data_IF_793591833324
#
_entry.id   IF_793591833324
#
_cell.length_a   1.000
_cell.length_b   1.000
_cell.length_c   1.000
_cell.angle_alpha   90.00
_cell.angle_beta   90.00
_cell.angle_gamma   90.00
#
_symmetry.space_group_name_H-M   'P 1'
#
loop_
_entity.id
_entity.type
_entity.pdbx_description
1 polymer ?
#
# COMPACT_ATOMS: atom_id res chain seq x y z
N UNK A 1 3.56 17.12 -18.44
CA UNK A 1 4.95 17.35 -19.19
C UNK A 1 4.67 17.53 -20.28
N UNK A 2 5.47 18.28 -21.16
CA UNK A 2 5.12 18.36 -22.94
C UNK A 2 5.70 17.42 -23.73
N UNK A 3 5.57 16.46 -24.83
CA UNK A 3 6.25 15.80 -25.07
C UNK A 3 7.38 15.99 -26.00
N UNK A 4 7.33 16.83 -26.46
CA UNK A 4 8.41 17.54 -27.09
C UNK A 4 10.03 16.90 -26.39
N UNK A 5 10.19 16.89 -25.24
CA UNK A 5 11.88 16.78 -24.30
C UNK A 5 11.99 15.14 -24.56
N UNK A 6 11.22 13.97 -25.32
CA UNK A 6 11.50 12.40 -25.57
C UNK A 6 12.07 12.31 -26.78
N UNK A 7 12.37 13.73 -27.48
CA UNK A 7 13.45 13.16 -29.06
C UNK A 7 14.82 12.70 -29.09
N UNK A 8 14.91 12.04 -28.81
CA UNK A 8 16.89 11.52 -28.44
C UNK A 8 17.52 12.09 -29.66
N UNK A 9 16.78 12.77 -30.50
CA UNK A 9 17.51 13.21 -31.74
C UNK A 9 18.50 12.20 -32.64
N UNK A 10 18.34 11.29 -32.32
CA UNK A 10 19.58 10.29 -33.21
C UNK A 10 19.14 9.23 -33.49
N UNK A 11 18.72 8.83 -34.93
CA UNK A 11 17.91 7.42 -35.44
C UNK A 11 18.60 6.60 -35.18
N UNK A 12 19.37 6.12 -35.47
CA UNK A 12 20.16 4.46 -34.74
C UNK A 12 20.00 4.31 -33.49
N UNK A 13 19.67 5.18 -32.75
CA UNK A 13 19.12 4.96 -30.96
C UNK A 13 18.31 4.51 -31.14
N UNK A 14 17.07 5.39 -31.87
CA UNK A 14 16.12 5.00 -31.68
C UNK A 14 15.60 3.72 -32.86
N UNK A 15 16.01 3.44 -33.65
CA UNK A 15 16.10 2.16 -33.92
C UNK A 15 16.66 1.20 -32.89
N UNK A 16 17.19 0.91 -32.40
CA UNK A 16 18.27 -0.17 -31.83
C UNK A 16 17.20 -0.31 -30.32
N UNK A 17 16.60 1.02 -29.88
CA UNK A 17 15.44 1.02 -28.55
C UNK A 17 14.39 0.36 -28.99
N UNK A 18 13.67 0.11 -30.37
CA UNK A 18 12.50 -0.18 -31.21
C UNK A 18 12.84 -1.87 -31.14
N UNK A 19 14.29 -2.39 -31.33
CA UNK A 19 14.20 -3.51 -31.64
C UNK A 19 14.57 -4.30 -30.50
N UNK A 20 15.12 -3.61 -29.14
CA UNK A 20 15.27 -4.47 -28.22
C UNK A 20 13.95 -4.10 -27.64
N UNK A 21 12.88 -3.47 -27.97
CA UNK A 21 11.83 -3.36 -27.59
C UNK A 21 10.96 -4.81 -27.71
N UNK A 22 11.09 -5.02 -29.35
CA UNK A 22 10.45 -5.71 -30.03
C UNK A 22 10.85 -7.07 -29.62
N UNK A 23 12.33 -7.41 -28.87
CA UNK A 23 13.19 -8.69 -28.84
C UNK A 23 12.69 -9.20 -27.33
N UNK A 24 11.66 -8.25 -26.25
CA UNK A 24 11.04 -8.79 -24.74
C UNK A 24 9.74 -9.16 -25.11
N UNK A 25 9.65 -9.64 -26.18
CA UNK A 25 8.40 -10.46 -26.65
C UNK A 25 7.24 -10.05 -26.27
N UNK A 26 5.90 -10.87 -26.86
CA UNK A 26 4.25 -10.52 -26.31
C UNK A 26 3.99 -10.23 -25.14
N UNK A 27 4.54 -10.35 -24.11
CA UNK A 27 4.21 -10.11 -22.70
C UNK A 27 4.99 -9.02 -22.49
N UNK A 28 5.65 -8.13 -22.80
CA UNK A 28 5.94 -6.66 -23.09
C UNK A 28 5.16 -5.82 -23.28
N UNK A 29 3.93 -5.01 -22.92
CA UNK A 29 3.29 -3.81 -23.81
C UNK A 29 4.93 -3.03 -24.28
N UNK A 30 4.77 -3.49 -25.85
CA UNK A 30 6.15 -2.52 -26.10
C UNK A 30 6.02 -1.29 -26.52
N UNK A 31 5.21 -0.47 -26.30
CA UNK A 31 5.33 0.60 -26.20
C UNK A 31 5.89 1.38 -24.53
N UNK A 32 5.47 0.66 -23.91
CA UNK A 32 6.07 0.72 -22.25
C UNK A 32 7.63 0.89 -21.82
N UNK A 33 8.13 -0.52 -22.52
CA UNK A 33 9.99 -0.77 -22.87
C UNK A 33 10.56 0.01 -23.42
N UNK A 34 9.59 0.59 -24.87
CA UNK A 34 10.16 1.41 -25.77
C UNK A 34 10.73 3.07 -24.95
N UNK A 35 9.61 3.55 -24.48
CA UNK A 35 9.13 4.68 -23.01
C UNK A 35 10.53 4.66 -22.28
N UNK A 36 10.78 3.37 -21.43
CA UNK A 36 12.02 3.20 -20.43
C UNK A 36 13.17 3.44 -20.97
N UNK A 37 13.50 2.34 -22.45
CA UNK A 37 15.06 2.80 -22.65
C UNK A 37 15.36 4.15 -23.16
N UNK A 38 14.19 4.67 -23.84
CA UNK A 38 14.00 6.25 -24.20
C UNK A 38 14.88 7.16 -23.07
N UNK A 39 13.91 7.13 -21.80
CA UNK A 39 14.44 7.42 -20.73
C UNK A 39 15.85 6.97 -20.38
N UNK A 40 16.25 6.07 -20.45
CA UNK A 40 17.57 5.38 -19.87
C UNK A 40 18.52 6.13 -21.00
N UNK A 41 18.26 5.85 -21.70
CA UNK A 41 19.52 6.56 -23.28
C UNK A 41 19.45 8.42 -22.85
N UNK A 42 18.19 8.85 -22.82
CA UNK A 42 18.15 10.19 -22.43
C UNK A 42 19.06 10.93 -21.12
N UNK A 43 18.94 9.92 -20.21
CA UNK A 43 19.72 10.27 -18.97
C UNK A 43 20.97 9.97 -19.10
N UNK A 44 21.34 8.82 -19.80
CA UNK A 44 22.48 8.63 -20.16
C UNK A 44 23.35 9.77 -21.23
N UNK A 45 22.77 10.47 -21.89
CA UNK A 45 23.02 11.72 -22.58
C UNK A 45 23.29 13.23 -21.88
N UNK A 46 22.27 13.52 -20.85
CA UNK A 46 22.02 14.73 -20.28
C UNK A 46 22.66 14.70 -18.99
N UNK A 47 23.03 13.84 -18.27
CA UNK A 47 23.08 13.62 -16.85
C UNK A 47 24.38 13.31 -16.93
N UNK A 48 25.61 13.91 -17.07
CA UNK A 48 27.41 12.92 -16.62
C UNK A 48 27.78 12.92 -15.74
N UNK A 49 26.80 12.91 -14.65
CA UNK A 49 27.30 12.38 -13.00
C UNK A 49 27.02 11.26 -12.56
N UNK A 50 28.17 10.34 -12.49
CA UNK A 50 28.06 8.82 -12.25
C UNK A 50 27.59 8.99 -10.86
N UNK A 51 27.53 9.53 -9.77
CA UNK A 51 26.73 9.28 -9.06
C UNK A 51 25.15 8.97 -8.82
N UNK A 52 24.89 9.74 -9.88
CA UNK A 52 23.08 9.55 -10.29
C UNK A 52 23.04 8.82 -11.22
N UNK A 53 24.36 8.47 -11.77
CA UNK A 53 24.11 6.94 -12.59
C UNK A 53 23.71 5.74 -11.61
N UNK A 54 24.41 5.72 -11.03
CA UNK A 54 24.55 4.99 -9.92
C UNK A 54 23.62 4.80 -8.72
N UNK A 55 22.61 6.07 -8.72
CA UNK A 55 21.80 6.18 -7.95
C UNK A 55 20.40 5.40 -8.44
N UNK A 56 20.19 5.60 -10.24
CA UNK A 56 18.94 5.34 -10.89
C UNK A 56 19.33 4.07 -11.03
N UNK A 57 20.57 3.08 -11.45
CA UNK A 57 20.81 1.97 -11.07
C UNK A 57 20.34 1.37 -10.16
N UNK A 58 20.79 1.33 -8.86
CA UNK A 58 20.17 0.89 -7.63
C UNK A 58 18.86 0.94 -7.60
N UNK A 59 18.64 2.19 -7.74
CA UNK A 59 17.04 1.98 -7.98
C UNK A 59 16.20 0.94 -8.83
N UNK A 60 16.68 0.91 -10.00
CA UNK A 60 15.92 0.25 -11.20
C UNK A 60 16.46 -1.49 -10.24
N UNK A 61 17.39 -1.71 -9.94
CA UNK A 61 17.57 -2.84 -9.61
C UNK A 61 16.87 -3.54 -8.66
N UNK A 62 17.04 -2.19 -7.56
CA UNK A 62 15.94 -2.77 -6.15
C UNK A 62 14.62 -2.79 -6.70
N UNK A 63 14.00 -2.25 -7.70
CA UNK A 63 12.71 -2.15 -8.11
C UNK A 63 12.10 -3.78 -8.65
N UNK A 64 13.13 -3.87 -9.37
CA UNK A 64 13.60 -5.57 -10.23
C UNK A 64 13.30 -6.33 -9.22
N UNK A 65 14.11 -6.74 -8.28
CA UNK A 65 14.76 -7.71 -7.86
C UNK A 65 13.04 -7.89 -6.50
N UNK A 66 12.81 -6.78 -6.11
CA UNK A 66 11.10 -6.34 -5.43
C UNK A 66 10.14 -6.79 -5.73
N UNK A 67 9.82 -6.51 -7.36
CA UNK A 67 8.83 -6.99 -8.20
C UNK A 67 8.45 -8.26 -8.70
N UNK A 68 10.06 -9.17 -8.66
CA UNK A 68 10.52 -10.61 -8.61
C UNK A 68 9.62 -11.50 -7.49
N UNK A 69 10.63 -10.78 -6.45
CA UNK A 69 9.99 -11.36 -5.11
C UNK A 69 8.81 -11.47 -4.76
N UNK A 70 7.77 -10.58 -5.27
CA UNK A 70 6.61 -10.77 -5.47
C UNK A 70 5.41 -11.14 -6.03
N UNK A 71 6.03 -11.32 -7.63
CA UNK A 71 5.46 -12.26 -8.05
C UNK A 71 4.56 -13.23 -8.14
N UNK A 72 5.06 -14.50 -7.36
CA UNK A 72 4.43 -15.27 -7.29
C UNK A 72 3.04 -15.20 -6.52
N UNK A 73 3.12 -13.92 -5.12
CA UNK A 73 2.26 -13.50 -4.13
C UNK A 73 1.33 -12.77 -4.91
N UNK A 74 1.47 -12.16 -5.92
CA UNK A 74 0.28 -11.10 -5.99
C UNK A 74 -0.89 -11.26 -5.72
N UNK A 75 -1.70 -12.53 -5.98
CA UNK A 75 -2.82 -13.22 -5.42
C UNK A 75 -3.37 -13.10 -4.00
N UNK A 76 -2.08 -12.77 -3.24
CA UNK A 76 -2.31 -12.79 -1.65
C UNK A 76 -2.48 -11.57 -1.17
N UNK A 77 -3.36 -11.33 0.00
CA UNK A 77 -3.62 -10.33 0.51
C UNK A 77 -2.30 -9.64 1.79
N UNK A 78 -1.52 -8.93 2.31
CA UNK A 78 -0.45 -8.98 2.46
C UNK A 78 -0.89 -7.61 3.94
N UNK A 79 -0.19 -7.99 4.64
CA UNK A 79 -0.17 -6.88 6.13
C UNK A 79 1.41 -6.27 6.64
N UNK A 80 1.11 -4.97 6.25
CA UNK A 80 2.47 -4.67 7.02
C UNK A 80 2.21 -3.85 7.85
N UNK A 81 3.43 -4.72 9.09
CA UNK A 81 3.67 -4.56 10.39
C UNK A 81 4.94 -3.42 11.00
N UNK A 82 4.45 -2.37 11.46
CA UNK A 82 5.71 -1.44 12.16
C UNK A 82 5.44 -1.38 13.72
N UNK A 83 6.63 -1.06 13.91
CA UNK A 83 7.07 -0.87 15.49
C UNK A 83 8.18 -0.49 16.13
N UNK A 84 8.16 -0.77 17.19
CA UNK A 84 9.66 -0.25 17.90
C UNK A 84 10.45 -1.57 17.87
N UNK A 85 12.01 -1.16 17.34
CA UNK A 85 13.05 -2.15 17.13
C UNK A 85 13.41 -2.91 18.24
N UNK A 86 13.30 -1.86 19.51
CA UNK A 86 14.14 -2.02 20.71
C UNK A 86 13.08 -2.25 22.05
N UNK A 87 12.04 -2.61 21.76
CA UNK A 87 11.01 -3.62 22.56
C UNK A 87 11.70 -5.30 22.94
N UNK A 88 11.82 -5.85 23.94
CA UNK A 88 12.12 -7.12 24.38
C UNK A 88 11.24 -8.18 23.61
N UNK A 89 11.22 -9.19 23.69
CA UNK A 89 10.13 -10.80 23.82
C UNK A 89 9.51 -10.77 24.53
N UNK A 90 10.25 -9.86 26.31
CA UNK A 90 8.85 -9.84 27.59
C UNK A 90 7.79 -8.88 27.38
N UNK A 91 7.88 -7.43 26.48
CA UNK A 91 7.48 -6.50 26.35
C UNK A 91 6.34 -7.06 25.69
N UNK A 92 4.75 -6.51 26.49
CA UNK A 92 3.23 -6.69 26.09
C UNK A 92 2.99 -6.16 24.65
N UNK A 93 3.59 -5.37 24.00
CA UNK A 93 3.50 -4.96 22.40
C UNK A 93 4.19 -6.22 21.43
N UNK A 94 5.04 -7.09 22.09
CA UNK A 94 6.16 -8.13 21.38
C UNK A 94 5.03 -9.06 21.30
N UNK A 95 4.51 -9.40 22.41
CA UNK A 95 3.46 -10.61 22.59
C UNK A 95 2.73 -10.51 21.78
N UNK A 96 1.92 -9.23 21.77
CA UNK A 96 1.01 -8.74 20.47
C UNK A 96 0.86 -8.71 19.34
N UNK A 97 2.20 -8.75 19.08
CA UNK A 97 2.65 -8.42 17.64
C UNK A 97 2.65 -9.44 17.11
N UNK A 98 3.21 -10.48 17.69
CA UNK A 98 3.04 -11.96 17.30
C UNK A 98 1.74 -12.43 17.50
N UNK A 99 1.20 -12.70 18.09
CA UNK A 99 -0.77 -12.66 18.25
C UNK A 99 -1.49 -12.48 16.98
N UNK A 100 -0.46 -11.26 16.64
CA UNK A 100 -1.60 -10.87 15.15
C UNK A 100 -0.83 -11.70 14.09
N UNK A 101 0.36 -11.54 14.13
CA UNK A 101 0.94 -11.86 13.14
C UNK A 101 0.29 -13.84 12.75
N UNK A 102 0.39 -14.50 14.01
CA UNK A 102 -0.36 -15.72 13.62
C UNK A 102 -1.63 -15.57 13.23
N UNK A 103 -2.29 -15.01 14.00
CA UNK A 103 -3.70 -14.59 13.57
C UNK A 103 -3.86 -14.39 11.76
N UNK A 104 -3.49 -13.23 11.37
CA UNK A 104 -3.21 -13.18 10.27
C UNK A 104 -2.71 -14.18 9.22
N UNK A 105 -1.86 -14.93 9.76
CA UNK A 105 -1.47 -15.91 9.16
C UNK A 105 -2.75 -16.90 8.55
N UNK A 106 -3.45 -17.49 9.81
CA UNK A 106 -4.81 -18.54 9.74
C UNK A 106 -5.98 -17.96 9.51
N UNK A 107 -6.02 -16.39 8.98
CA UNK A 107 -6.95 -15.76 8.61
C UNK A 107 -6.28 -16.02 6.18
N UNK A 108 -5.33 -16.50 6.01
CA UNK A 108 -4.40 -16.62 4.65
C UNK A 108 -4.11 -15.33 4.61
N UNK A 109 -3.34 -14.61 5.16
CA UNK A 109 -2.54 -13.23 4.90
C UNK A 109 -1.38 -13.75 5.11
N UNK A 110 -0.50 -12.95 4.60
CA UNK A 110 1.29 -12.65 4.62
C UNK A 110 1.41 -11.14 5.18
N UNK A 111 2.73 -11.25 6.11
CA UNK A 111 3.26 -10.60 6.65
C UNK A 111 4.31 -9.81 6.00
N UNK A 112 4.16 -8.57 5.84
CA UNK A 112 5.58 -7.48 5.93
C UNK A 112 6.20 -7.36 6.76
N UNK A 113 7.43 -7.04 7.07
CA UNK A 113 8.28 -5.97 7.98
C UNK A 113 9.42 -5.36 7.66
N UNK A 114 9.98 -4.95 8.36
CA UNK A 114 11.15 -4.09 8.15
C UNK A 114 12.39 -4.72 8.29
N UNK A 115 12.07 -6.53 8.88
CA UNK A 115 13.24 -7.12 8.93
C UNK A 115 14.12 -6.97 10.18
N UNK A 116 13.83 -5.75 11.08
CA UNK A 116 14.18 -5.90 12.38
C UNK A 116 14.24 -6.66 13.81
N UNK A 117 14.85 -6.11 14.81
CA UNK A 117 14.84 -6.78 16.16
C UNK A 117 13.09 -6.09 16.48
N UNK A 118 13.08 -6.46 17.77
CA UNK A 118 11.39 -5.79 18.57
C UNK A 118 10.01 -6.34 17.36
N UNK A 119 9.42 -5.50 17.47
CA UNK A 119 8.14 -5.56 16.96
C UNK A 119 8.27 -6.75 15.64
N UNK A 120 9.01 -6.21 14.66
CA UNK A 120 9.41 -6.76 13.43
C UNK A 120 9.84 -7.95 13.65
N UNK A 121 10.69 -8.24 14.35
CA UNK A 121 11.02 -10.18 14.51
C UNK A 121 9.66 -10.55 15.40
N UNK A 122 9.09 -10.20 16.37
CA UNK A 122 7.91 -10.71 16.80
C UNK A 122 6.79 -10.97 15.84
N UNK A 123 6.94 -10.08 14.52
CA UNK A 123 5.68 -10.13 13.48
C UNK A 123 6.50 -11.35 13.04
N UNK A 124 7.82 -11.53 12.47
CA UNK A 124 7.64 -12.17 11.14
C UNK A 124 8.08 -13.93 11.99
N UNK A 125 8.34 -13.74 13.40
CA UNK A 125 8.51 -15.05 13.99
C UNK A 125 6.65 -15.70 14.31
N UNK A 126 5.42 -14.68 14.58
CA UNK A 126 4.36 -15.44 14.53
C UNK A 126 4.08 -15.73 13.44
N UNK A 127 4.07 -15.06 11.97
CA UNK A 127 3.86 -15.15 10.58
C UNK A 127 4.83 -16.72 10.35
N UNK A 128 5.85 -16.93 10.86
CA UNK A 128 7.26 -18.19 10.34
C UNK A 128 6.97 -17.72 9.10
N UNK A 129 8.02 -18.37 8.31
CA UNK A 129 9.14 -18.37 7.58
C UNK A 129 8.22 -18.05 6.06
N UNK A 130 7.26 -19.11 5.97
CA UNK A 130 6.36 -19.19 4.60
C UNK A 130 5.56 -18.11 4.23
N UNK A 131 5.17 -17.27 5.30
CA UNK A 131 4.32 -16.27 5.28
C UNK A 131 4.83 -15.11 5.57
N UNK A 132 6.18 -15.21 5.55
CA UNK A 132 6.65 -13.70 6.03
C UNK A 132 7.70 -13.14 4.51
N UNK A 133 7.58 -11.78 5.03
CA UNK A 133 8.55 -10.76 3.76
C UNK A 133 9.27 -10.01 4.73
N UNK A 134 10.73 -9.76 4.47
CA UNK A 134 11.32 -8.84 5.07
C UNK A 134 11.93 -8.11 4.41
N UNK A 135 11.66 -6.80 4.20
CA UNK A 135 12.26 -5.46 3.27
C UNK A 135 12.87 -4.48 4.67
N UNK A 136 14.54 -5.43 3.84
CA UNK A 136 15.10 -4.70 5.29
C UNK A 136 16.46 -3.14 5.04
N UNK A 137 16.26 -2.42 5.41
CA UNK A 137 17.23 -1.27 4.68
C UNK A 137 18.60 -1.57 5.57
N UNK A 138 19.60 -0.98 5.08
CA UNK A 138 21.04 -1.26 5.23
C UNK A 138 21.51 0.41 5.81
N UNK A 139 21.54 -0.06 6.75
CA UNK A 139 22.28 1.30 7.55
C UNK A 139 23.52 1.36 8.33
N UNK A 140 24.32 2.18 8.52
CA UNK A 140 25.65 2.56 8.72
C UNK A 140 26.18 1.76 9.69
N UNK A 141 25.57 2.37 11.03
CA UNK A 141 25.15 0.63 12.21
C UNK A 141 24.75 -0.26 11.63
N UNK A 142 24.94 -1.44 11.03
CA UNK A 142 24.54 -2.83 10.59
C UNK A 142 23.72 -3.00 11.70
N UNK A 143 22.62 -3.40 10.93
CA UNK A 143 21.54 -3.80 11.59
C UNK A 143 20.95 -5.41 10.95
N UNK A 144 21.72 -6.03 11.66
CA UNK A 144 21.27 -7.34 11.06
C UNK A 144 20.07 -7.79 11.14
N UNK A 145 19.41 -8.18 9.87
CA UNK A 145 17.91 -9.22 9.82
C UNK A 145 17.50 -10.27 11.36
N UNK A 146 16.43 -9.69 11.74
CA UNK A 146 16.03 -10.94 12.67
C UNK A 146 16.29 -12.53 12.31
N UNK A 147 16.70 -13.27 13.08
CA UNK A 147 16.51 -14.54 12.95
C UNK A 147 15.75 -15.07 12.34
N UNK A 148 14.40 -15.03 12.50
CA UNK A 148 13.02 -15.53 11.90
C UNK A 148 13.00 -15.60 10.28
N UNK A 149 13.87 -14.46 9.91
CA UNK A 149 13.54 -14.01 8.27
C UNK A 149 15.26 -13.88 7.98
N UNK A 150 16.37 -13.92 8.76
CA UNK A 150 17.56 -14.05 8.13
C UNK A 150 17.96 -15.29 7.31
N UNK A 151 18.23 -14.98 5.81
CA UNK A 151 18.97 -15.87 4.99
C UNK A 151 17.79 -16.82 4.36
N UNK A 152 16.99 -15.76 4.54
CA UNK A 152 15.17 -16.02 3.79
C UNK A 152 15.19 -15.47 2.61
N UNK A 153 14.66 -16.59 1.33
CA UNK A 153 14.83 -16.16 0.07
C UNK A 153 13.27 -14.90 0.05
N UNK A 154 12.26 -14.75 1.12
CA UNK A 154 11.70 -13.67 1.25
C UNK A 154 12.21 -12.20 1.76
N UNK A 155 13.68 -12.18 2.17
CA UNK A 155 14.31 -11.52 2.60
C UNK A 155 14.80 -10.37 1.70
N UNK A 156 14.38 -9.43 1.42
CA UNK A 156 15.35 -8.01 0.71
C UNK A 156 16.14 -7.31 1.12
N UNK A 157 16.98 -7.06 1.12
CA UNK A 157 17.47 -5.71 1.27
C UNK A 157 18.04 -4.34 0.70
N UNK A 158 17.45 -3.04 0.90
CA UNK A 158 17.49 -2.35 0.40
C UNK A 158 18.49 -1.22 0.96
N UNK A 159 19.29 -0.46 -0.26
CA UNK A 159 20.14 1.12 0.14
C UNK A 159 19.10 2.56 0.50
N UNK A 160 18.12 2.70 -0.27
CA UNK A 160 17.58 3.60 -0.46
C UNK A 160 16.00 3.01 0.42
N UNK A 161 15.43 4.32 1.12
CA UNK A 161 14.15 4.39 1.91
C UNK A 161 13.21 4.75 0.88
N UNK A 162 13.59 5.41 -0.22
CA UNK A 162 12.08 5.49 -1.09
C UNK A 162 11.67 4.30 -1.77
N UNK A 163 12.61 3.87 -2.23
CA UNK A 163 12.26 2.40 -3.09
C UNK A 163 11.60 1.11 -2.29
N UNK A 164 12.29 1.57 -0.80
CA UNK A 164 11.40 0.25 0.22
C UNK A 164 10.23 0.44 0.67
N UNK A 165 9.85 1.97 1.10
CA UNK A 165 8.55 2.79 0.98
C UNK A 165 7.76 2.06 0.24
N UNK A 166 8.11 2.45 -1.13
CA UNK A 166 7.34 2.20 -2.26
C UNK A 166 6.81 0.44 -2.21
N UNK A 167 7.88 -0.03 -1.84
CA UNK A 167 7.21 -1.46 -1.89
C UNK A 167 6.56 -2.11 -0.52
N UNK A 168 6.24 -1.34 0.79
CA UNK A 168 5.90 -1.45 1.42
C UNK A 168 4.20 -0.80 1.07
N UNK A 169 4.00 0.04 0.57
CA UNK A 169 2.72 0.79 -0.01
C UNK A 169 2.22 -0.53 -0.97
N UNK A 170 2.62 -0.39 -2.08
CA UNK A 170 2.69 -1.99 -3.15
C UNK A 170 1.99 -3.08 -2.65
N UNK A 171 2.72 -3.37 -1.92
CA UNK A 171 2.71 -4.98 -1.96
C UNK A 171 1.63 -5.02 -0.54
N UNK A 172 1.27 -4.51 0.33
CA UNK A 172 0.63 -4.87 1.76
C UNK A 172 -0.78 -3.83 0.96
N UNK A 173 -1.56 -4.79 1.64
CA UNK A 173 -3.73 -4.50 1.64
C UNK A 173 -4.26 -4.18 2.96
N UNK A 174 -3.33 -4.17 4.30
CA UNK A 174 -3.46 -3.24 5.26
C UNK A 174 -1.99 -3.10 6.01
N UNK A 175 -1.93 -2.11 6.91
CA UNK A 175 -1.23 -1.48 7.50
C UNK A 175 -1.52 -1.72 8.77
N UNK A 176 -0.10 -2.26 10.01
CA UNK A 176 -0.94 -2.20 11.39
C UNK A 176 0.74 -1.49 12.18
N UNK A 177 0.33 -0.52 12.89
CA UNK A 177 1.35 0.07 13.76
C UNK A 177 1.13 -0.09 15.22
N UNK A 178 2.26 -0.55 15.56
CA UNK A 178 2.37 -0.59 17.17
C UNK A 178 2.97 0.17 17.27
N UNK A 179 3.32 0.57 18.57
CA UNK A 179 4.21 2.01 19.67
C UNK A 179 5.50 1.45 18.99
N UNK A 180 5.84 2.99 18.49
CA UNK A 180 7.34 3.24 18.16
C UNK A 180 8.04 4.29 17.92
N UNK A 181 9.09 4.65 17.54
CA UNK A 181 9.67 5.44 17.30
C UNK A 181 9.36 6.40 16.00
N UNK A 182 10.66 7.15 15.89
CA UNK A 182 10.44 8.10 14.15
C UNK A 182 10.17 7.28 12.70
N UNK A 183 10.55 6.09 12.66
CA UNK A 183 10.44 5.25 11.48
C UNK A 183 9.06 4.86 11.82
N UNK A 184 8.35 4.36 12.75
CA UNK A 184 7.21 3.46 12.82
C UNK A 184 6.45 4.57 12.73
N UNK A 185 6.30 5.83 12.90
CA UNK A 185 5.70 7.40 12.74
C UNK A 185 5.71 7.44 11.51
N UNK A 186 6.96 7.70 10.57
CA UNK A 186 7.56 7.75 9.11
C UNK A 186 6.59 7.06 8.40
N UNK A 187 6.48 6.22 8.57
CA UNK A 187 5.97 4.70 7.53
C UNK A 187 3.99 4.83 7.85
N UNK A 188 3.75 5.50 9.19
CA UNK A 188 2.33 5.66 9.53
C UNK A 188 1.80 7.05 8.76
N UNK A 189 2.45 8.08 8.94
CA UNK A 189 1.98 9.06 8.46
C UNK A 189 2.12 9.17 6.60
N UNK A 190 3.02 8.45 5.97
CA UNK A 190 3.32 8.04 5.05
C UNK A 190 1.55 7.64 4.19
N UNK A 191 1.49 6.16 4.81
CA UNK A 191 0.45 5.91 4.88
C UNK A 191 -0.79 6.82 4.76
N UNK A 192 -1.11 7.18 5.80
CA UNK A 192 -1.41 8.58 6.29
C UNK A 192 -1.86 9.52 5.16
N UNK A 193 -0.90 10.44 4.53
CA UNK A 193 -0.68 10.82 3.45
C UNK A 193 -1.24 10.41 2.17
N UNK A 194 -0.94 9.30 1.55
CA UNK A 194 -0.99 8.72 0.62
C UNK A 194 -2.88 8.14 0.18
N UNK A 195 -3.47 8.19 1.34
CA UNK A 195 -4.39 7.93 1.37
C UNK A 195 -5.23 8.94 1.23
N UNK A 196 -5.14 9.96 2.22
CA UNK A 196 -5.66 10.92 2.17
C UNK A 196 -5.50 12.35 0.82
N UNK A 197 -4.34 11.84 0.12
CA UNK A 197 -4.33 12.49 -0.79
C UNK A 197 -4.67 11.41 -2.26
N UNK A 198 -5.10 10.37 -2.32
CA UNK A 198 -5.73 9.17 -3.18
C UNK A 198 -4.63 8.35 -4.26
N UNK A 199 -3.22 8.85 -3.53
CA UNK A 199 -1.78 7.88 -4.12
C UNK A 199 -1.91 6.77 -3.89
N UNK A 200 -2.46 5.95 -3.12
CA UNK A 200 -2.60 5.01 -2.58
C UNK A 200 -4.04 4.28 -2.54
N UNK A 201 -4.21 2.88 -2.72
CA UNK A 201 -5.66 2.11 -2.66
C UNK A 201 -6.34 2.45 -1.21
N UNK A 202 -7.28 2.38 -1.11
CA UNK A 202 -7.95 2.77 0.53
C UNK A 202 -8.10 0.80 0.42
N UNK A 203 -7.27 1.03 1.92
CA UNK A 203 -7.12 0.30 3.09
C UNK A 203 -7.07 0.73 4.32
N UNK A 204 -7.43 -0.51 5.47
CA UNK A 204 -7.04 0.05 7.05
C UNK A 204 -5.56 0.16 7.47
N UNK A 205 -5.74 1.10 8.01
CA UNK A 205 -4.68 1.49 8.82
C UNK A 205 -4.93 0.94 10.38
N UNK A 206 -4.41 0.68 10.82
CA UNK A 206 -4.65 -0.26 12.75
C UNK A 206 -3.58 0.19 13.13
N UNK A 207 -3.87 1.22 14.29
CA UNK A 207 -3.48 1.59 15.69
C UNK A 207 -3.24 0.62 16.41
N UNK A 208 -2.13 0.04 16.83
CA UNK A 208 -2.44 -1.27 18.02
C UNK A 208 -1.66 -1.15 18.64
N UNK A 209 -2.25 -1.32 20.20
CA UNK A 209 -1.07 -1.39 21.33
C UNK A 209 -1.69 -1.95 22.23
N UNK A 210 -1.03 -2.87 23.47
CA UNK A 210 -1.72 -3.54 24.49
C UNK A 210 -2.73 -2.11 25.41
N UNK A 211 -3.72 -3.08 26.06
CA UNK A 211 -4.77 -2.28 26.65
C UNK A 211 -4.61 -1.46 27.91
N UNK A 212 -3.59 -1.61 28.31
CA UNK A 212 -2.76 -1.20 29.30
C UNK A 212 -1.88 0.25 28.65
N UNK A 213 -1.91 0.08 27.27
CA UNK A 213 -0.83 1.29 26.84
C UNK A 213 -1.99 2.73 26.79
N UNK A 214 -1.25 3.57 26.80
CA UNK A 214 -1.72 5.07 25.64
C UNK A 214 -1.15 5.77 24.60
N UNK A 215 -0.65 4.77 24.11
CA UNK A 215 0.32 5.70 23.13
C UNK A 215 -0.20 6.72 21.90
N UNK A 216 -1.44 5.38 21.24
CA UNK A 216 -1.91 5.58 20.25
C UNK A 216 -3.00 6.93 20.40
N UNK A 217 -3.71 6.43 21.93
CA UNK A 217 -4.82 7.95 22.57
C UNK A 217 -3.94 9.06 22.54
N UNK A 218 -2.64 9.29 23.17
CA UNK A 218 -2.09 10.53 22.75
C UNK A 218 -1.90 10.62 21.78
N UNK A 219 -1.56 9.80 20.69
CA UNK A 219 -1.57 10.24 19.43
C UNK A 219 -2.78 10.83 18.57
N UNK A 220 -3.70 10.38 18.76
CA UNK A 220 -4.80 10.90 18.04
C UNK A 220 -5.00 11.81 18.80
N UNK A 221 -4.90 12.22 20.62
CA UNK A 221 -5.38 13.84 21.00
C UNK A 221 -4.55 14.80 20.32
N UNK A 222 -3.32 14.39 19.87
CA UNK A 222 -2.61 15.55 19.40
C UNK A 222 -3.24 15.45 17.92
N UNK A 223 -3.46 14.99 17.51
CA UNK A 223 -4.05 14.88 15.79
C UNK A 223 -5.43 15.39 16.06
N UNK A 224 -6.15 15.24 17.10
CA UNK A 224 -7.80 15.99 17.45
C UNK A 224 -7.04 17.41 17.86
N UNK A 225 -6.44 17.73 18.95
CA UNK A 225 -6.67 18.93 19.47
C UNK A 225 -5.81 19.80 18.74
N UNK A 226 -4.71 19.70 17.97
CA UNK A 226 -3.82 20.27 17.32
C UNK A 226 -3.53 20.62 16.05
N UNK A 227 -4.05 19.32 14.86
CA UNK A 227 -4.12 19.64 13.43
C UNK A 227 -5.40 19.40 13.21
N UNK A 228 -5.93 19.07 13.45
CA UNK A 228 -7.78 19.42 13.45
C UNK A 228 -8.00 20.42 13.53
N UNK A 229 -7.80 20.99 14.89
CA UNK A 229 -8.05 22.50 15.15
C UNK A 229 -7.70 23.14 14.68
N UNK A 230 -6.73 23.49 14.36
CA UNK A 230 -5.87 23.96 13.36
C UNK A 230 -5.93 23.92 11.62
N UNK A 231 -7.05 23.13 11.36
CA UNK A 231 -7.60 23.07 10.16
C UNK A 231 -6.15 22.47 8.65
N UNK A 232 -5.25 21.98 9.88
CA UNK A 232 -4.26 21.10 8.56
C UNK A 232 -4.64 20.10 8.34
N UNK A 233 -5.58 19.39 8.51
CA UNK A 233 -6.28 18.41 8.27
C UNK A 233 -8.31 18.22 8.42
N UNK A 234 -8.76 17.65 8.09
CA UNK A 234 -10.38 17.31 7.54
C UNK A 234 -10.77 16.74 9.20
N UNK A 235 -11.74 16.54 9.77
CA UNK A 235 -12.17 15.88 10.60
C UNK A 235 -12.77 14.37 10.23
N UNK A 236 -12.61 14.44 8.68
CA UNK A 236 -12.84 13.22 7.84
C UNK A 236 -11.40 12.09 8.11
N UNK A 237 -10.37 13.28 7.94
CA UNK A 237 -9.15 11.97 8.05
C UNK A 237 -9.05 11.07 9.25
N UNK A 238 -9.44 11.23 10.13
CA UNK A 238 -9.86 10.63 11.48
C UNK A 238 -10.17 9.25 10.97
N UNK A 239 -10.81 8.97 10.52
CA UNK A 239 -11.35 7.72 9.33
C UNK A 239 -10.91 6.93 8.89
N UNK A 240 -9.40 7.70 8.60
CA UNK A 240 -8.03 6.81 8.10
C UNK A 240 -7.37 6.00 8.95
N UNK A 241 -7.65 5.68 10.34
CA UNK A 241 -7.23 5.01 11.38
C UNK A 241 -8.49 4.29 12.28
N UNK A 242 -8.03 2.92 12.58
CA UNK A 242 -8.73 2.39 13.47
C UNK A 242 -7.89 2.22 14.57
N UNK A 243 -8.57 2.46 15.60
CA UNK A 243 -8.10 2.17 16.81
C UNK A 243 -8.47 0.43 17.21
N UNK A 244 -7.17 -0.44 17.63
CA UNK A 244 -7.58 -1.59 18.24
C UNK A 244 -6.60 -1.72 19.60
N UNK A 245 -7.01 -2.63 20.44
CA UNK A 245 -6.81 -3.19 21.88
C UNK A 245 -5.86 -4.34 21.91
N UNK A 246 -5.67 -5.17 21.01
CA UNK A 246 -5.88 -6.91 20.95
C UNK A 246 -5.36 -7.19 19.52
N UNK A 247 -4.89 -8.64 19.34
CA UNK A 247 -4.74 -8.81 17.96
C UNK A 247 -5.81 -9.33 17.48
N UNK A 248 -6.87 -9.64 18.20
CA UNK A 248 -7.85 -10.08 17.51
C UNK A 248 -9.06 -9.04 16.81
N UNK A 249 -8.93 -7.93 17.94
CA UNK A 249 -10.48 -6.49 17.53
C UNK A 249 -9.11 -6.36 15.87
N UNK A 250 -7.83 -6.22 15.61
CA UNK A 250 -7.19 -5.75 14.58
C UNK A 250 -7.55 -6.46 13.44
N UNK A 251 -7.31 -7.98 13.70
CA UNK A 251 -7.79 -8.93 12.57
C UNK A 251 -9.08 -8.78 12.33
N UNK A 252 -9.85 -8.84 13.14
CA UNK A 252 -11.46 -8.13 12.72
C UNK A 252 -11.42 -7.27 11.90
N UNK A 253 -11.02 -5.88 12.25
CA UNK A 253 -11.15 -4.94 11.40
C UNK A 253 -10.78 -5.03 10.15
N UNK A 254 -9.52 -6.19 9.57
CA UNK A 254 -9.00 -6.31 8.65
C UNK A 254 -9.76 -6.67 7.56
N UNK A 255 -10.16 -8.19 8.53
CA UNK A 255 -11.30 -8.62 7.77
C UNK A 255 -12.83 -7.88 7.42
N UNK A 256 -13.21 -7.32 8.22
CA UNK A 256 -14.25 -6.41 8.20
C UNK A 256 -14.35 -4.96 6.83
N UNK A 257 -13.17 -4.89 6.93
CA UNK A 257 -12.60 -4.28 5.76
C UNK A 257 -13.05 -4.28 4.12
N UNK A 258 -12.62 -5.65 4.07
CA UNK A 258 -12.61 -6.43 2.85
C UNK A 258 -13.96 -7.86 2.82
N UNK A 259 -14.99 -7.39 3.34
CA UNK A 259 -16.30 -8.07 3.57
C UNK A 259 -17.20 -8.30 2.38
N UNK A 260 -17.24 -7.15 1.84
CA UNK A 260 -17.89 -6.55 0.96
C UNK A 260 -17.02 -5.77 -0.42
N UNK A 261 -16.34 -4.75 -0.09
CA UNK A 261 -15.00 -3.86 -0.61
C UNK A 261 -14.02 -4.92 -1.08
N UNK A 262 -13.61 -5.00 -2.48
CA UNK A 262 -12.66 -5.64 -2.68
C UNK A 262 -11.48 -4.76 -3.38
N UNK A 263 -11.75 -3.67 -4.05
CA UNK A 263 -10.63 -3.03 -4.73
C UNK A 263 -11.35 -1.73 -5.06
N UNK A 264 -10.73 -0.32 -5.63
CA UNK A 264 -10.84 0.69 -5.81
C UNK A 264 -10.00 0.59 -7.25
N UNK A 265 -10.88 1.57 -8.27
CA UNK A 265 -10.06 2.12 -9.38
C UNK A 265 -10.63 3.54 -9.84
N UNK A 266 -9.66 4.07 -10.85
CA UNK A 266 -10.30 5.53 -11.45
C UNK A 266 -10.33 4.62 -12.83
N UNK A 267 -11.79 5.02 -13.89
CA UNK A 267 -11.73 5.04 -15.24
C UNK A 267 -12.04 6.72 -15.50
N UNK A 268 -11.23 7.03 -16.26
CA UNK A 268 -11.16 8.15 -16.06
C UNK A 268 -11.58 9.42 -15.26
N UNK A 269 -12.44 9.71 -14.86
CA UNK A 269 -13.38 10.32 -14.20
C UNK A 269 -14.09 9.72 -13.05
N UNK A 270 -14.62 8.63 -13.23
CA UNK A 270 -15.34 7.61 -13.10
C UNK A 270 -14.41 6.57 -11.63
N UNK A 271 -15.19 6.56 -10.83
CA UNK A 271 -14.91 6.20 -9.64
C UNK A 271 -15.26 4.80 -9.39
N UNK A 272 -14.67 3.50 -9.55
CA UNK A 272 -15.71 2.19 -9.68
C UNK A 272 -14.51 1.59 -8.36
N UNK A 273 -15.77 1.38 -7.90
CA UNK A 273 -15.20 0.25 -6.27
C UNK A 273 -16.05 -1.25 -6.76
N UNK A 274 -14.98 -2.56 -6.60
CA UNK A 274 -15.39 -3.70 -6.84
C UNK A 274 -15.71 -4.54 -5.85
N UNK A 275 -16.85 -4.77 -5.83
CA UNK A 275 -17.08 -5.89 -4.40
C UNK A 275 -17.37 -6.93 -4.32
N UNK A 276 -17.36 -8.17 -4.12
CA UNK A 276 -17.42 -9.39 -3.46
C UNK A 276 -19.10 -9.82 -3.52
N UNK A 277 -19.96 -9.14 -3.13
CA UNK A 277 -21.42 -9.23 -3.78
C UNK A 277 -21.99 -8.13 -3.69
N UNK A 278 -23.24 -8.21 -4.60
CA UNK A 278 -24.10 -7.05 -4.59
C UNK A 278 -25.09 -6.39 -3.82
N UNK A 279 -25.19 -5.24 -3.77
CA UNK A 279 -25.62 -4.34 -2.98
C UNK A 279 -27.67 -4.34 -3.10
N UNK A 280 -28.21 -4.48 -1.83
CA UNK A 280 -29.33 -4.13 -2.08
C UNK A 280 -29.83 -2.74 -2.86
N UNK A 281 -31.03 -2.36 -3.65
CA UNK A 281 -31.09 -1.41 -4.30
C UNK A 281 -31.37 -0.25 -2.82
N UNK A 282 -32.19 -1.12 -2.00
CA UNK A 282 -32.71 0.22 -0.67
C UNK A 282 -30.93 0.33 0.14
N UNK A 283 -30.10 0.14 0.46
CA UNK A 283 -28.83 0.49 0.68
C UNK A 283 -28.08 1.39 -0.40
N UNK A 284 -27.95 0.98 -1.71
CA UNK A 284 -27.52 1.53 -2.58
C UNK A 284 -28.14 3.57 -2.38
N UNK A 285 -29.70 3.20 -1.98
CA UNK A 285 -30.27 4.27 -2.10
C UNK A 285 -29.84 5.27 -0.98
N UNK A 286 -29.68 4.61 0.30
CA UNK A 286 -29.14 4.93 1.60
C UNK A 286 -27.71 5.59 1.17
N UNK A 287 -26.94 4.69 0.79
CA UNK A 287 -25.95 5.34 0.69
C UNK A 287 -25.67 6.57 -0.41
N UNK A 288 -26.27 7.08 -1.30
CA UNK A 288 -26.95 8.29 -2.32
C UNK A 288 -27.11 9.33 -1.35
N UNK A 289 -28.06 9.26 -0.51
CA UNK A 289 -28.28 9.75 0.29
C UNK A 289 -27.11 10.18 1.66
N UNK A 290 -26.67 9.68 2.11
CA UNK A 290 -26.06 9.91 3.27
C UNK A 290 -24.17 10.11 2.53
N UNK A 291 -23.85 10.00 1.67
CA UNK A 291 -22.73 10.66 1.44
C UNK A 291 -23.05 11.57 -0.72
N UNK A 292 -23.94 11.83 -0.52
CA UNK A 292 -23.89 13.35 -1.67
C UNK A 292 -23.46 14.38 -1.84
N UNK A 293 -22.40 14.31 -0.66
CA UNK A 293 -21.33 15.66 -0.30
C UNK A 293 -20.29 14.95 -1.02
N UNK A 294 -20.08 13.82 -1.56
CA UNK A 294 -18.35 13.44 -1.99
C UNK A 294 -19.30 12.85 -3.68
N UNK A 295 -20.13 13.08 -3.90
CA UNK A 295 -20.71 12.78 -5.34
C UNK A 295 -20.88 14.01 -6.49
N UNK A 296 -19.71 14.57 -7.11
CA UNK A 296 -19.67 15.52 -7.77
C UNK A 296 -20.98 15.52 -8.78
N UNK A 297 -21.44 14.14 -9.75
CA UNK A 297 -22.52 13.99 -10.35
C UNK A 297 -23.12 13.07 -10.72
N UNK A 298 -24.52 12.93 -10.95
CA UNK A 298 -25.38 12.09 -11.12
C UNK A 298 -25.53 11.16 -9.58
N UNK A 299 -25.27 9.58 -9.77
CA UNK A 299 -25.36 9.01 -8.18
C UNK A 299 -24.43 7.87 -8.30
N UNK A 300 -23.96 7.19 -7.15
CA UNK A 300 -23.77 5.77 -6.85
C UNK A 300 -25.04 4.63 -7.53
N UNK A 301 -24.17 4.46 -8.70
CA UNK A 301 -24.86 3.01 -8.75
C UNK A 301 -24.32 2.06 -9.41
N UNK A 302 -24.83 0.87 -9.41
CA UNK A 302 -24.62 -0.55 -9.85
C UNK A 302 -24.20 -0.58 -11.33
N UNK A 303 -22.92 -0.64 -12.12
CA UNK A 303 -22.60 -0.80 -13.40
C UNK A 303 -21.50 -2.07 -13.90
N UNK A 304 -21.92 -2.43 -14.85
CA UNK A 304 -21.18 -3.58 -15.41
C UNK A 304 -19.49 -3.29 -15.45
N UNK A 305 -18.47 -4.43 -16.20
CA UNK A 305 -17.42 -4.21 -15.79
C UNK A 305 -16.63 -3.37 -16.91
N UNK A 306 -16.38 -2.37 -17.08
CA UNK A 306 -15.68 -1.41 -17.98
C UNK A 306 -14.85 -2.34 -18.62
N UNK A 307 -15.06 -2.05 -20.67
CA UNK A 307 -14.10 -2.65 -21.54
C UNK A 307 -12.72 -2.54 -20.83
N UNK A 308 -12.15 -1.51 -20.20
CA UNK A 308 -10.42 -1.85 -19.70
C UNK A 308 -10.53 -2.91 -18.59
N UNK A 309 -11.14 -3.19 -18.14
CA UNK A 309 -11.14 -4.55 -17.04
C UNK A 309 -11.65 -5.61 -17.48
N UNK A 310 -12.67 -5.62 -18.85
CA UNK A 310 -12.82 -7.45 -19.51
C UNK A 310 -11.58 -7.63 -19.83
N UNK A 311 -10.69 -5.94 -20.73
CA UNK A 311 -9.22 -6.53 -21.52
C UNK A 311 -8.28 -7.07 -20.52
N UNK A 312 -8.37 -6.77 -19.47
CA UNK A 312 -7.10 -6.98 -18.23
C UNK A 312 -7.58 -8.10 -17.46
N UNK A 313 -8.60 -8.93 -17.70
CA UNK A 313 -9.26 -9.79 -16.69
C UNK A 313 -9.19 -9.52 -14.84
N UNK A 314 -9.61 -7.66 -14.96
CA UNK A 314 -9.57 -7.80 -13.60
C UNK A 314 -10.88 -7.98 -13.06
N UNK A 315 -10.71 -9.59 -12.35
CA UNK A 315 -12.31 -10.11 -11.32
C UNK A 315 -13.36 -9.58 -11.92
N UNK A 316 -13.86 -10.08 -13.95
CA UNK A 316 -14.88 -9.74 -14.42
C UNK A 316 -16.13 -10.05 -13.97
N UNK A 317 -16.16 -11.01 -13.08
CA UNK A 317 -17.58 -11.79 -12.26
C UNK A 317 -17.94 -10.90 -11.22
N UNK A 318 -16.89 -9.68 -10.57
CA UNK A 318 -17.57 -8.94 -9.07
C UNK A 318 -18.18 -8.13 -10.07
N UNK A 319 -19.38 -7.95 -8.70
CA UNK A 319 -20.57 -6.36 -9.01
C UNK A 319 -19.78 -5.56 -8.83
N UNK A 320 -19.59 -4.38 -9.28
CA UNK A 320 -19.26 -3.37 -9.84
C UNK A 320 -20.69 -1.56 -8.81
N UNK A 321 -19.96 -1.19 -8.11
CA UNK A 321 -20.63 0.32 -8.15
C UNK A 321 -19.80 1.26 -8.11
N UNK A 322 -20.62 2.25 -8.94
CA UNK A 322 -19.51 2.90 -9.83
C UNK A 322 -20.29 5.12 -9.30
N UNK A 323 -19.22 5.86 -8.94
CA UNK A 323 -19.44 7.09 -9.19
C UNK A 323 -19.19 8.43 -9.50
N UNK A 324 -19.11 9.55 -9.39
CA UNK A 324 -18.78 10.49 -9.75
C UNK A 324 -17.70 11.03 -8.48
N UNK A 325 -16.69 10.90 -8.05
CA UNK A 325 -16.14 11.23 -6.50
C UNK A 325 -15.33 12.26 -6.78
N UNK A 326 -15.36 13.42 -5.87
CA UNK A 326 -14.39 14.70 -5.90
C UNK A 326 -13.19 14.62 -6.11
N UNK A 327 -12.60 13.22 -5.65
CA UNK A 327 -11.34 12.95 -5.44
C UNK A 327 -10.39 14.00 -4.75
N UNK A 328 -10.86 14.66 -3.39
CA UNK A 328 -10.36 15.11 -2.59
C UNK A 328 -11.15 15.13 -0.96
N UNK A 329 -11.81 14.26 -0.74
CA UNK A 329 -12.97 13.45 0.63
C UNK A 329 -12.54 12.29 0.73
N UNK A 330 -11.16 12.20 0.81
CA UNK A 330 -11.25 10.45 1.36
C UNK A 330 -11.47 9.81 2.14
N UNK A 331 -11.37 10.65 3.62
CA UNK A 331 -11.56 10.15 4.77
C UNK A 331 -13.29 9.84 4.30
N UNK A 332 -13.73 10.37 4.08
CA UNK A 332 -15.21 9.94 3.59
C UNK A 332 -15.60 8.85 2.74
N UNK A 333 -15.16 9.00 1.54
CA UNK A 333 -14.49 8.19 1.08
C UNK A 333 -14.39 6.72 1.89
N UNK A 334 -13.56 6.66 2.84
CA UNK A 334 -13.08 5.84 3.46
C UNK A 334 -14.50 5.38 4.46
N UNK A 335 -15.03 6.37 4.77
CA UNK A 335 -17.13 5.93 5.62
C UNK A 335 -17.40 5.18 4.35
N UNK A 336 -17.93 5.69 3.07
CA UNK A 336 -18.65 5.10 2.62
C UNK A 336 -18.26 3.29 2.72
N UNK A 337 -16.39 2.92 1.95
CA UNK A 337 -16.54 1.61 1.95
C UNK A 337 -16.78 0.90 3.43
N UNK A 338 -16.53 1.93 4.43
CA UNK A 338 -17.53 0.94 5.85
C UNK A 338 -18.71 0.75 6.01
N UNK A 339 -19.64 1.72 5.73
CA UNK A 339 -21.29 1.76 5.53
C UNK A 339 -21.29 0.43 4.65
N UNK A 340 -20.53 0.32 3.63
CA UNK A 340 -20.50 -0.66 2.30
C UNK A 340 -20.34 -2.20 2.91
N UNK A 341 -19.56 -2.14 3.86
CA UNK A 341 -18.82 -3.52 4.35
C UNK A 341 -20.21 -3.76 5.88
N UNK A 342 -20.78 -2.77 6.34
CA UNK A 342 -21.78 -2.97 7.45
C UNK A 342 -22.95 -3.72 6.87
N UNK A 343 -22.75 -4.29 5.52
CA UNK A 343 -23.89 -5.10 5.09
C UNK A 343 -23.08 -6.92 4.96
#
# INVERSE_FOLDING_TARGET
MNDKSRNLNHPRVEALIRELSQLMGPGAKTGMFEKMFTDLALIGRENPDFADHKLIHKTLRELRESLTLFLPFRGKRKVAVFGSSRVSDSHPNYKLAMELAQGLVHQDFQVITGAGGGIMEAANRGAGREKSFGLNIKLPSEQSPNPYIDNDPHLMKFKYFFTRKLMFIKESSATVLLPGGFGTLDEGFENLTLFQTGKCMPRPIVLLDHKDDNYWDRWIDFISSVMIKQGFISKNDLSLVYRARSAQEAIDRILDYYKVFHSLRYVGDLTVLTLTKSLPRDLVRELNTEFQDIIVKGSLQPTPPHKQELRNNEFPELPRLSFYFDKSSFGRLNQLIEAINQF
#
